data_IF_561496872093
#
_entry.id   IF_561496872093
#
_cell.length_a   1.000
_cell.length_b   1.000
_cell.length_c   1.000
_cell.angle_alpha   90.00
_cell.angle_beta   90.00
_cell.angle_gamma   90.00
#
_symmetry.space_group_name_H-M   'P 1'
#
loop_
_entity.id
_entity.type
_entity.pdbx_description
1 polymer ?
#
# COMPACT_ATOMS: atom_id res chain seq x y z
N UNK A 1 34.55 -9.27 31.98
CA UNK A 1 34.52 -8.76 30.99
C UNK A 1 33.80 -8.68 30.06
N UNK A 2 32.12 -7.53 30.94
CA UNK A 2 31.81 -7.01 30.18
C UNK A 2 31.69 -5.53 29.30
N UNK A 3 31.20 -5.86 28.09
CA UNK A 3 31.11 -4.62 26.88
C UNK A 3 30.35 -4.89 25.69
N UNK A 4 29.45 -4.25 26.35
CA UNK A 4 27.90 -3.67 25.37
C UNK A 4 27.19 -4.29 24.68
N UNK A 5 25.55 -4.30 24.83
CA UNK A 5 25.38 -3.44 24.90
C UNK A 5 24.43 -2.85 24.02
N UNK A 6 24.09 -3.07 22.78
CA UNK A 6 23.72 -2.40 21.55
C UNK A 6 22.58 -3.30 20.99
N UNK A 7 22.05 -4.54 21.40
CA UNK A 7 20.61 -4.86 20.67
C UNK A 7 19.17 -4.20 21.16
N UNK A 8 19.46 -2.91 22.12
CA UNK A 8 18.61 -1.79 22.22
C UNK A 8 18.46 -0.98 21.56
N UNK A 9 19.78 -0.37 21.13
CA UNK A 9 19.79 0.81 20.79
C UNK A 9 19.76 1.15 18.99
N UNK A 10 20.04 -0.20 18.57
CA UNK A 10 20.04 0.21 16.86
C UNK A 10 18.44 -0.09 16.58
N UNK A 11 17.34 -0.93 17.32
CA UNK A 11 15.67 -0.99 16.92
C UNK A 11 15.26 0.58 16.99
N UNK A 12 15.32 0.85 18.00
CA UNK A 12 14.81 2.19 17.74
C UNK A 12 14.74 3.59 16.63
N UNK A 13 16.53 3.35 16.19
CA UNK A 13 16.53 4.72 15.05
C UNK A 13 15.66 4.09 14.18
N UNK A 14 16.37 2.39 13.99
CA UNK A 14 15.74 1.61 12.65
C UNK A 14 14.09 1.85 12.51
N UNK A 15 13.09 1.53 13.74
CA UNK A 15 12.45 1.49 13.74
C UNK A 15 11.19 3.46 13.16
N UNK A 16 12.43 4.14 13.68
CA UNK A 16 11.96 5.56 13.58
C UNK A 16 12.30 6.28 12.24
N UNK A 17 13.38 5.44 11.61
CA UNK A 17 13.78 5.38 10.22
C UNK A 17 12.52 4.60 8.85
N UNK A 18 12.05 3.78 9.13
CA UNK A 18 10.68 3.00 8.58
C UNK A 18 10.00 3.94 9.43
N UNK A 19 9.32 4.16 9.99
CA UNK A 19 8.07 5.60 10.45
C UNK A 19 8.04 6.64 9.65
N UNK A 20 9.49 7.19 9.41
CA UNK A 20 9.69 8.19 8.65
C UNK A 20 9.57 7.88 6.77
N UNK A 21 9.79 7.11 6.76
CA UNK A 21 9.62 6.57 5.26
C UNK A 21 8.59 6.52 5.15
N UNK A 22 7.70 5.26 5.94
CA UNK A 22 6.48 4.88 5.52
C UNK A 22 5.55 6.18 6.12
N UNK A 23 5.63 7.52 6.90
CA UNK A 23 4.69 8.25 7.02
C UNK A 23 4.24 9.47 5.94
N UNK A 24 6.11 9.21 5.39
CA UNK A 24 6.50 10.50 3.86
C UNK A 24 5.94 9.78 2.67
N UNK A 25 6.02 8.53 2.21
CA UNK A 25 5.53 7.67 0.88
C UNK A 25 3.88 8.04 1.08
N UNK A 26 3.04 7.85 1.73
CA UNK A 26 1.83 8.26 1.47
C UNK A 26 1.08 9.86 1.18
N UNK A 27 1.96 11.09 1.67
CA UNK A 27 1.69 12.51 1.41
C UNK A 27 2.64 12.69 -0.09
N UNK A 28 3.86 11.99 -0.70
CA UNK A 28 4.33 11.78 -1.87
C UNK A 28 3.44 11.48 -2.77
N UNK A 29 2.32 10.17 -2.71
CA UNK A 29 1.90 9.83 -3.29
C UNK A 29 0.27 10.43 -3.38
N UNK A 30 0.07 11.00 -2.45
CA UNK A 30 -1.45 11.48 -2.54
C UNK A 30 -0.99 12.71 -3.12
N UNK A 31 -0.37 13.61 -3.01
CA UNK A 31 0.32 14.67 -4.09
C UNK A 31 0.81 14.34 -5.55
N UNK A 32 1.22 13.47 -5.46
CA UNK A 32 0.78 12.86 -7.20
C UNK A 32 -0.41 12.40 -7.82
N UNK A 33 -1.17 12.16 -6.83
CA UNK A 33 -2.87 11.78 -7.62
C UNK A 33 -3.34 13.13 -7.65
N UNK A 34 -3.34 14.25 -6.72
CA UNK A 34 -3.87 15.55 -6.68
C UNK A 34 -3.47 15.86 -8.00
N UNK A 35 -2.30 15.81 -7.90
CA UNK A 35 -1.42 16.56 -9.08
C UNK A 35 -2.01 15.88 -10.79
N UNK A 36 -2.71 14.57 -10.85
CA UNK A 36 -2.68 13.74 -12.08
C UNK A 36 -4.16 14.25 -12.29
N UNK A 37 -5.36 14.64 -11.51
CA UNK A 37 -6.39 14.51 -11.77
C UNK A 37 -6.30 15.89 -12.14
N UNK A 38 -5.27 16.53 -11.53
CA UNK A 38 -5.43 17.98 -12.19
C UNK A 38 -5.21 18.49 -13.78
N UNK A 39 -4.60 17.40 -14.55
CA UNK A 39 -3.98 17.54 -15.38
C UNK A 39 -4.56 17.07 -16.89
N UNK A 40 -5.73 17.12 -17.57
CA UNK A 40 -6.20 16.50 -18.68
C UNK A 40 -7.44 15.95 -18.74
N UNK A 41 -8.47 16.53 -19.71
CA UNK A 41 -10.00 16.07 -20.11
C UNK A 41 -10.12 16.10 -21.75
N UNK A 42 -8.85 15.43 -22.07
CA UNK A 42 -8.99 15.10 -23.53
C UNK A 42 -8.96 13.85 -23.51
N UNK A 43 -9.67 12.51 -24.38
CA UNK A 43 -9.68 10.93 -24.41
C UNK A 43 -8.46 11.01 -25.74
N UNK A 44 -7.03 10.87 -25.39
CA UNK A 44 -5.95 10.32 -26.08
C UNK A 44 -5.28 9.38 -25.13
N UNK A 45 -4.07 8.96 -26.09
CA UNK A 45 -3.38 7.61 -25.27
C UNK A 45 -2.78 8.42 -24.00
N UNK A 46 -2.53 9.64 -23.67
CA UNK A 46 -2.13 10.28 -22.99
C UNK A 46 -2.85 9.99 -21.76
N UNK A 47 -3.97 9.81 -21.82
CA UNK A 47 -5.26 9.91 -20.63
C UNK A 47 -5.13 7.89 -20.40
N UNK A 48 -4.84 7.06 -21.03
CA UNK A 48 -4.54 6.11 -20.93
C UNK A 48 -3.33 5.25 -19.97
N UNK A 49 -2.27 6.38 -20.17
CA UNK A 49 -1.31 6.32 -18.94
C UNK A 49 -1.47 6.97 -18.20
N UNK A 50 -2.02 7.99 -18.34
CA UNK A 50 -2.62 8.80 -16.59
C UNK A 50 -3.22 7.84 -15.92
N UNK A 51 -4.39 7.27 -16.80
CA UNK A 51 -5.31 6.21 -15.82
C UNK A 51 -4.48 5.12 -15.25
N UNK A 52 -3.60 4.95 -15.66
CA UNK A 52 -2.58 3.82 -15.56
C UNK A 52 -2.12 4.27 -14.29
N UNK A 53 -1.38 5.53 -14.47
CA UNK A 53 -0.81 6.20 -13.10
C UNK A 53 -1.17 6.14 -12.17
N UNK A 54 -2.45 6.72 -12.10
CA UNK A 54 -3.52 6.92 -11.15
C UNK A 54 -3.68 5.64 -10.33
N UNK A 55 -3.98 4.26 -11.44
CA UNK A 55 -4.05 3.22 -10.66
C UNK A 55 -2.77 2.72 -10.03
N UNK A 56 -1.38 2.70 -10.51
CA UNK A 56 -0.62 2.19 -10.28
C UNK A 56 -0.02 3.35 -8.60
N UNK A 57 -0.38 4.85 -8.34
CA UNK A 57 -0.57 5.44 -6.94
C UNK A 57 -1.50 5.16 -6.69
N UNK A 58 -2.15 4.46 -6.36
CA UNK A 58 -3.47 3.96 -5.45
C UNK A 58 -3.16 2.43 -4.96
N UNK A 59 -2.20 1.74 -6.05
CA UNK A 59 -1.80 0.62 -5.50
C UNK A 59 -0.44 0.72 -4.43
N UNK A 60 0.64 1.99 -5.03
CA UNK A 60 1.42 2.12 -3.87
C UNK A 60 1.05 2.67 -3.03
N UNK A 61 0.10 3.66 -2.89
CA UNK A 61 -0.43 3.98 -1.30
C UNK A 61 -1.22 3.57 -0.69
N UNK A 62 -2.07 2.28 -0.95
CA UNK A 62 -2.54 0.91 -0.11
C UNK A 62 -1.21 -0.01 0.44
N UNK A 63 -0.29 -0.18 -0.37
CA UNK A 63 0.65 -1.02 -0.10
C UNK A 63 1.69 -0.59 0.91
N UNK A 64 1.94 1.43 1.02
CA UNK A 64 2.24 1.91 2.12
C UNK A 64 1.31 1.98 3.44
N UNK A 65 0.18 1.68 2.93
CA UNK A 65 -0.07 1.73 4.54
C UNK A 65 -0.31 0.38 5.24
N UNK A 66 -0.47 -0.59 4.02
CA UNK A 66 -0.39 -2.05 4.74
C UNK A 66 1.32 -2.60 5.65
N UNK A 67 1.99 -1.46 4.69
CA UNK A 67 3.32 -1.45 5.41
C UNK A 67 3.39 -0.95 6.74
N UNK A 68 2.99 0.25 6.86
CA UNK A 68 2.99 0.80 8.36
C UNK A 68 2.05 0.06 9.40
N UNK A 69 1.38 -0.95 9.49
CA UNK A 69 0.64 -1.08 9.79
C UNK A 69 1.17 -2.72 9.92
N UNK A 70 2.15 -3.52 9.25
CA UNK A 70 2.97 -4.30 9.63
C UNK A 70 3.92 -3.64 10.20
N UNK A 71 4.68 -2.77 10.22
CA UNK A 71 5.63 -1.76 11.06
C UNK A 71 4.65 -1.95 12.74
N UNK A 72 3.90 -1.62 13.03
CA UNK A 72 3.31 -1.32 14.01
C UNK A 72 3.33 -2.57 14.84
N UNK A 73 2.21 -3.31 14.00
CA UNK A 73 1.92 -4.28 14.83
C UNK A 73 3.39 -5.61 14.84
N UNK A 74 3.04 -5.68 16.23
CA UNK A 74 4.07 -7.31 16.28
C UNK A 74 3.70 -8.96 16.35
N UNK A 75 2.40 -8.79 15.77
CA UNK A 75 1.50 -10.07 15.68
C UNK A 75 1.97 -10.60 13.73
N UNK A 76 2.71 -9.94 13.10
CA UNK A 76 2.43 -10.26 12.06
C UNK A 76 0.77 -9.57 11.01
N UNK A 77 1.13 -8.78 9.80
CA UNK A 77 0.03 -8.90 9.19
C UNK A 77 -0.31 -9.43 8.59
N UNK A 78 0.16 -10.97 7.90
CA UNK A 78 -0.97 -12.11 7.28
C UNK A 78 -0.57 -12.67 7.81
N UNK A 79 -2.05 -13.54 7.43
CA UNK A 79 -2.49 -14.84 8.52
C UNK A 79 -1.68 -16.13 8.51
N UNK A 80 -1.19 -15.59 7.37
CA UNK A 80 0.00 -17.26 6.78
C UNK A 80 1.35 -16.76 7.23
N UNK A 81 2.41 -17.51 7.95
CA UNK A 81 3.57 -17.44 8.03
C UNK A 81 4.96 -16.80 7.32
N UNK A 82 3.91 -16.09 6.47
CA UNK A 82 5.10 -15.63 5.40
C UNK A 82 5.35 -14.71 5.98
N UNK A 83 6.98 -13.70 6.04
CA UNK A 83 7.01 -12.35 6.34
C UNK A 83 6.18 -11.51 5.58
N UNK A 84 5.85 -10.24 6.26
CA UNK A 84 4.86 -9.50 5.84
C UNK A 84 6.04 -8.11 4.93
N UNK A 85 7.16 -8.71 4.22
CA UNK A 85 7.86 -7.75 3.60
C UNK A 85 7.12 -6.72 2.43
N UNK A 86 7.68 -5.68 2.44
CA UNK A 86 7.32 -4.67 1.43
C UNK A 86 6.73 -5.38 0.02
N UNK A 87 7.75 -6.13 -0.84
CA UNK A 87 7.03 -6.82 -1.41
C UNK A 87 5.78 -7.43 -1.81
N UNK A 88 5.29 -8.31 -0.68
CA UNK A 88 3.92 -9.06 -0.62
C UNK A 88 2.82 -8.03 -0.20
N UNK A 89 3.36 -7.16 0.86
CA UNK A 89 2.26 -6.03 0.96
C UNK A 89 1.90 -5.23 -0.17
N UNK A 90 2.85 -4.52 -1.22
CA UNK A 90 2.74 -3.74 -2.28
C UNK A 90 1.89 -5.26 -3.52
N UNK A 91 2.31 -6.08 -3.30
CA UNK A 91 1.23 -7.60 -4.45
C UNK A 91 -0.11 -7.44 -4.04
N UNK A 92 -0.37 -8.08 -2.73
CA UNK A 92 -1.35 -8.30 -1.48
C UNK A 92 -2.21 -6.67 -2.04
N UNK A 93 -1.54 -5.68 -2.67
CA UNK A 93 -2.94 -4.34 -2.94
C UNK A 93 -2.92 -4.21 -4.69
N UNK A 94 -1.89 -4.40 -5.08
CA UNK A 94 -2.29 -4.57 -5.83
C UNK A 94 -3.18 -6.05 -6.92
N UNK A 95 -3.28 -7.04 -6.35
CA UNK A 95 -3.78 -7.87 -6.44
C UNK A 95 -5.30 -8.07 -5.65
N UNK A 96 -5.73 -6.87 -4.26
CA UNK A 96 -7.05 -6.36 -4.33
C UNK A 96 -7.51 -5.30 -4.83
N UNK A 97 -6.43 -4.26 -5.52
CA UNK A 97 -6.96 -2.87 -6.54
C UNK A 97 -7.53 -3.77 -7.70
N UNK A 98 -6.93 -4.85 -7.97
CA UNK A 98 -7.23 -5.73 -9.30
C UNK A 98 -8.01 -6.26 -9.49
N UNK A 99 -8.93 -6.08 -7.88
CA UNK A 99 -10.03 -7.90 -7.96
C UNK A 99 -9.58 -9.41 -8.32
N UNK A 100 -8.05 -8.90 -8.35
CA UNK A 100 -7.93 -10.82 -8.99
C UNK A 100 -7.81 -11.39 -7.73
N UNK A 101 -7.42 -10.89 -6.40
CA UNK A 101 -7.32 -11.58 -5.19
C UNK A 101 -6.93 -13.35 -5.49
N UNK A 102 -5.64 -13.45 -5.24
CA UNK A 102 -4.87 -14.52 -5.55
C UNK A 102 -5.39 -16.07 -4.38
N UNK A 103 -5.24 -15.39 -2.92
CA UNK A 103 -5.67 -15.88 -1.91
C UNK A 103 -4.55 -16.61 -1.67
N UNK A 104 -3.47 -16.17 -2.54
CA UNK A 104 -2.39 -16.07 -1.53
C UNK A 104 -1.97 -15.89 -0.12
N UNK A 105 -1.68 -14.85 -0.05
CA UNK A 105 -1.87 -13.42 0.45
C UNK A 105 -3.79 -13.48 0.80
N UNK A 106 -3.15 -13.10 2.78
CA UNK A 106 -4.83 -12.57 3.38
C UNK A 106 -4.26 -12.21 4.63
N UNK A 107 -5.03 -11.26 4.94
CA UNK A 107 -4.57 -10.19 5.95
C UNK A 107 -5.21 -10.38 7.03
N UNK A 108 -4.03 -11.22 8.20
CA UNK A 108 -4.80 -11.51 9.34
C UNK A 108 -5.48 -10.37 9.97
N UNK A 109 -5.24 -9.05 10.19
CA UNK A 109 -5.74 -7.94 10.68
C UNK A 109 -7.37 -8.04 10.50
N UNK A 110 -7.91 -7.06 11.38
CA UNK A 110 -9.58 -6.84 11.47
C UNK A 110 -9.12 -5.44 10.69
N UNK A 111 -7.91 -4.88 10.88
CA UNK A 111 -7.81 -3.18 10.05
C UNK A 111 -7.10 -3.30 8.62
N UNK A 112 -6.67 -4.48 8.45
CA UNK A 112 -6.11 -5.15 7.10
C UNK A 112 -7.00 -5.35 6.18
N UNK A 113 -8.05 -6.46 6.77
CA UNK A 113 -9.50 -6.71 6.09
C UNK A 113 -10.54 -5.49 5.51
N UNK A 114 -10.78 -4.83 6.93
CA UNK A 114 -11.25 -3.52 6.54
C UNK A 114 -10.98 -2.49 5.26
N UNK A 115 -9.60 -2.51 5.26
CA UNK A 115 -9.02 -1.40 3.96
C UNK A 115 -8.08 -2.37 2.59
N UNK A 116 -8.82 -3.75 2.23
CA UNK A 116 -9.34 -4.72 1.88
C UNK A 116 -10.31 -4.55 0.79
N UNK A 117 -11.28 -4.26 1.78
CA UNK A 117 -13.04 -4.24 1.20
C UNK A 117 -12.76 -3.02 0.73
N UNK A 118 -11.98 -1.78 1.19
CA UNK A 118 -12.32 -0.38 0.68
C UNK A 118 -11.50 -0.42 -0.93
N UNK A 119 -10.28 -0.60 -0.75
CA UNK A 119 -9.48 -1.38 -1.85
C UNK A 119 -10.10 -1.54 -3.30
N UNK A 120 -10.66 -3.19 -2.88
CA UNK A 120 -11.96 -3.48 -3.85
C UNK A 120 -12.93 -2.61 -4.09
N UNK A 121 -13.62 -1.67 -3.26
CA UNK A 121 -14.69 -0.76 -3.69
C UNK A 121 -14.15 0.00 -4.88
N UNK A 122 -13.29 0.65 -4.40
CA UNK A 122 -12.22 1.93 -5.06
C UNK A 122 -12.04 0.67 -6.63
N UNK A 123 -11.74 -0.29 -6.77
CA UNK A 123 -11.34 -0.81 -7.70
C UNK A 123 -12.69 -1.13 -8.73
N UNK A 124 -13.76 -1.29 -8.31
CA UNK A 124 -15.34 -1.58 -8.82
C UNK A 124 -15.58 -0.12 -9.25
N UNK A 125 -15.74 0.79 -8.53
CA UNK A 125 -16.12 2.28 -8.65
C UNK A 125 -15.61 2.53 -9.96
N UNK A 126 -14.17 2.45 -10.32
CA UNK A 126 -13.61 2.80 -11.94
C UNK A 126 -13.80 2.01 -12.88
N UNK A 127 -14.06 0.62 -13.02
CA UNK A 127 -14.51 -0.16 -13.67
C UNK A 127 -16.08 0.59 -14.47
N UNK A 128 -17.28 0.72 -13.45
CA UNK A 128 -18.46 0.95 -13.60
C UNK A 128 -19.12 2.16 -14.81
N UNK A 129 -18.16 3.56 -14.57
CA UNK A 129 -18.60 4.29 -15.28
C UNK A 129 -18.10 4.37 -17.45
N UNK A 130 -17.67 2.87 -17.39
CA UNK A 130 -17.69 2.93 -18.80
C UNK A 130 -18.69 1.96 -19.72
N UNK A 131 -19.82 1.26 -19.11
CA UNK A 131 -20.59 0.63 -19.34
C UNK A 131 -21.70 1.05 -19.89
N UNK A 132 -21.84 2.44 -20.27
CA UNK A 132 -22.75 3.14 -20.83
C UNK A 132 -22.60 4.25 -21.60
#
# INVERSE_FOLDING_TARGET
MALFGFSGVGELPARLTTLMFVALAPGAIVYGLVRAFRSDGAITIRTMFGVLCVYLLIGMLFGSIYGAISAIDPGGFFESDEPGTVSNLVYFSYATLTTVGYGDLVAGSDLGRSLAIVEALIGQITWSPWSR
#
